data_IF_731827144809
#
_entry.id   IF_731827144809
#
_cell.length_a   1.000
_cell.length_b   1.000
_cell.length_c   1.000
_cell.angle_alpha   90.00
_cell.angle_beta   90.00
_cell.angle_gamma   90.00
#
_symmetry.space_group_name_H-M   'P 1'
#
loop_
_entity.id
_entity.type
_entity.pdbx_description
1 polymer ?
#
# COMPACT_ATOMS: atom_id res chain seq x y z
N UNK A 1 6.97 -16.05 1.33
CA UNK A 1 6.84 -14.73 0.84
C UNK A 1 6.87 -14.89 -0.73
N UNK A 2 7.11 -15.14 -1.77
CA UNK A 2 7.40 -14.97 -3.14
C UNK A 2 6.09 -15.85 -3.90
N UNK A 3 5.91 -16.98 -3.47
CA UNK A 3 4.80 -18.16 -3.64
C UNK A 3 3.62 -17.44 -3.47
N UNK A 4 3.41 -17.25 -2.25
CA UNK A 4 2.18 -16.21 -1.54
C UNK A 4 1.59 -15.19 -2.16
N UNK A 5 2.28 -14.44 -2.61
CA UNK A 5 2.39 -12.98 -3.62
C UNK A 5 2.12 -13.34 -5.03
N UNK A 6 2.57 -14.96 -5.52
CA UNK A 6 1.94 -15.26 -6.58
C UNK A 6 0.52 -15.75 -6.83
N UNK A 7 -0.02 -16.13 -5.40
CA UNK A 7 -0.88 -16.96 -5.45
C UNK A 7 -2.22 -16.17 -5.14
N UNK A 8 -1.40 -15.08 -4.46
CA UNK A 8 -2.64 -13.81 -4.21
C UNK A 8 -3.72 -13.21 -5.66
N UNK A 9 -4.72 -12.74 -5.06
CA UNK A 9 -5.41 -12.13 -6.12
C UNK A 9 -5.09 -10.94 -6.89
N UNK A 10 -4.92 -10.34 -8.07
CA UNK A 10 -4.71 -9.30 -8.54
C UNK A 10 -4.95 -8.07 -8.01
N UNK A 11 -6.55 -7.98 -7.85
CA UNK A 11 -6.89 -7.10 -7.38
C UNK A 11 -6.02 -6.84 -5.50
N UNK A 12 -6.02 -7.92 -4.97
CA UNK A 12 -5.43 -7.78 -3.64
C UNK A 12 -3.71 -7.51 -3.45
N UNK A 13 -3.00 -7.77 -5.08
CA UNK A 13 -2.07 -7.16 -5.12
C UNK A 13 -2.10 -5.88 -4.93
N UNK A 14 -2.72 -5.29 -5.76
CA UNK A 14 -3.26 -3.82 -6.51
C UNK A 14 -3.36 -3.35 -4.91
N UNK A 15 -4.20 -3.66 -4.20
CA UNK A 15 -4.67 -2.84 -2.85
C UNK A 15 -2.81 -3.00 -1.80
N UNK A 16 -2.45 -3.82 -2.16
CA UNK A 16 -1.33 -4.24 -1.02
C UNK A 16 -0.09 -3.24 -1.91
N UNK A 17 0.01 -2.52 -2.68
CA UNK A 17 0.96 -2.10 -3.92
C UNK A 17 0.74 -0.44 -3.21
N UNK A 18 -0.87 -0.13 -3.18
CA UNK A 18 -1.39 0.89 -2.79
C UNK A 18 -1.01 1.38 -1.19
N UNK A 19 -1.41 0.25 -0.55
CA UNK A 19 -1.14 0.20 1.30
C UNK A 19 0.84 0.57 1.58
N UNK A 20 1.49 0.03 0.65
CA UNK A 20 3.26 0.23 1.00
C UNK A 20 3.34 1.37 -0.21
N UNK A 21 2.84 1.84 -0.25
CA UNK A 21 3.23 3.60 -1.56
C UNK A 21 2.99 4.16 -0.16
N UNK A 22 1.79 4.33 0.04
CA UNK A 22 1.05 5.21 1.05
C UNK A 22 2.08 5.39 2.84
N UNK A 23 2.56 3.85 2.86
CA UNK A 23 3.61 3.26 3.91
C UNK A 23 4.88 4.23 3.81
N UNK A 24 5.30 3.84 2.44
CA UNK A 24 6.47 4.55 2.10
C UNK A 24 6.77 6.05 2.11
N UNK A 25 5.55 6.86 1.66
CA UNK A 25 5.71 8.16 2.04
C UNK A 25 5.28 8.88 3.59
N UNK A 26 4.75 8.10 4.30
CA UNK A 26 4.96 7.59 6.05
C UNK A 26 6.45 7.84 6.19
N UNK A 27 6.88 6.88 5.94
CA UNK A 27 8.69 6.86 6.60
C UNK A 27 9.23 7.56 6.19
N UNK A 28 9.36 8.08 4.60
CA UNK A 28 9.99 9.17 4.28
C UNK A 28 9.44 11.04 4.98
N UNK A 29 8.22 10.70 5.44
CA UNK A 29 8.09 12.23 6.30
C UNK A 29 8.64 12.25 7.75
N UNK A 30 8.63 10.73 8.35
CA UNK A 30 9.33 10.44 9.30
C UNK A 30 10.03 10.52 9.61
N UNK A 31 11.51 10.16 8.61
CA UNK A 31 12.93 10.04 7.89
C UNK A 31 13.29 11.84 7.72
N UNK A 32 12.38 12.81 7.20
CA UNK A 32 12.17 14.12 7.20
C UNK A 32 12.87 14.72 8.55
N UNK A 33 11.88 14.27 9.56
CA UNK A 33 11.30 15.02 10.78
C UNK A 33 12.42 14.22 11.77
N UNK A 34 13.33 13.25 11.36
CA UNK A 34 13.72 12.54 12.26
C UNK A 34 13.73 11.77 12.89
N UNK A 35 12.47 11.42 13.38
CA UNK A 35 11.69 10.46 14.14
C UNK A 35 11.82 9.13 13.65
N UNK A 36 12.70 8.81 12.51
CA UNK A 36 12.51 7.43 12.10
C UNK A 36 13.46 6.35 12.76
N UNK A 37 12.65 6.01 13.65
CA UNK A 37 13.95 4.48 14.19
C UNK A 37 14.64 3.55 13.48
N UNK A 38 13.88 2.74 12.19
CA UNK A 38 14.21 2.21 11.58
C UNK A 38 14.61 2.59 10.52
N UNK A 39 15.54 3.04 9.79
CA UNK A 39 15.50 3.01 8.28
C UNK A 39 15.57 1.82 7.58
N UNK A 40 15.74 0.66 7.74
CA UNK A 40 15.72 -0.40 7.04
C UNK A 40 14.33 -1.04 6.47
N UNK A 41 13.36 -0.40 7.29
CA UNK A 41 11.85 -0.81 6.90
C UNK A 41 11.61 0.03 5.56
N UNK A 42 12.39 1.12 5.06
CA UNK A 42 12.45 1.66 3.88
C UNK A 42 13.01 0.67 2.50
N UNK A 43 13.80 0.28 2.88
CA UNK A 43 14.42 -0.61 1.67
C UNK A 43 13.56 -1.61 2.20
N UNK A 44 13.47 -1.98 2.84
CA UNK A 44 12.40 -3.58 2.80
C UNK A 44 11.18 -3.22 1.86
N UNK A 45 10.60 -1.81 2.84
CA UNK A 45 9.05 -1.78 2.03
C UNK A 45 9.56 -1.06 0.40
N UNK A 46 10.42 -0.05 -0.24
CA UNK A 46 10.88 -0.65 -1.98
C UNK A 46 11.25 -1.63 -2.43
N UNK A 47 12.03 -2.85 -1.57
CA UNK A 47 12.07 -4.19 -2.04
C UNK A 47 10.68 -4.89 -2.71
N UNK A 48 9.85 -4.77 -1.19
CA UNK A 48 8.65 -5.88 -1.46
C UNK A 48 7.41 -4.88 -2.86
N UNK A 49 7.62 -3.19 -2.61
CA UNK A 49 6.90 -2.68 -4.10
C UNK A 49 7.62 -3.28 -5.20
N UNK A 50 8.74 -3.56 -5.54
CA UNK A 50 9.41 -3.59 -7.00
C UNK A 50 9.17 -5.07 -6.89
N UNK A 51 8.62 -6.23 -6.10
CA UNK A 51 8.53 -7.65 -6.29
C UNK A 51 6.94 -7.68 -6.31
N UNK A 52 6.12 -6.99 -6.46
CA UNK A 52 4.83 -6.54 -6.13
C UNK A 52 4.55 -6.05 -7.66
N UNK A 53 5.30 -4.85 -8.32
CA UNK A 53 5.48 -4.93 -9.56
C UNK A 53 5.57 -5.65 -10.68
N UNK A 54 6.51 -6.53 -10.58
CA UNK A 54 7.28 -7.44 -11.52
C UNK A 54 6.19 -8.67 -11.33
N UNK A 55 5.24 -9.40 -10.06
CA UNK A 55 4.30 -10.08 -10.50
C UNK A 55 3.16 -9.26 -11.04
N UNK A 56 2.52 -7.90 -10.98
CA UNK A 56 1.66 -7.82 -11.67
C UNK A 56 2.11 -7.38 -13.02
N UNK A 57 3.59 -7.04 -13.59
CA UNK A 57 3.76 -7.07 -14.75
C UNK A 57 3.70 -8.24 -15.51
N UNK A 58 4.34 -9.53 -14.56
CA UNK A 58 4.15 -11.00 -15.32
C UNK A 58 2.64 -11.29 -15.84
N UNK A 59 2.22 -10.89 -15.20
CA UNK A 59 0.36 -11.12 -15.18
C UNK A 59 -0.05 -10.13 -16.43
N UNK A 60 0.31 -9.23 -17.00
CA UNK A 60 0.16 -8.21 -18.07
C UNK A 60 -0.82 -7.21 -17.44
N UNK A 61 -0.85 -6.94 -16.19
CA UNK A 61 -1.72 -6.07 -15.36
C UNK A 61 -0.74 -4.79 -15.53
N UNK A 62 -1.11 -3.86 -15.17
CA UNK A 62 -0.94 -2.20 -14.69
C UNK A 62 -1.56 -1.44 -13.78
N UNK A 63 -0.66 -1.25 -12.68
CA UNK A 63 -1.37 -0.02 -11.49
C UNK A 63 -1.67 0.99 -12.70
N UNK A 64 -3.01 1.79 -12.43
CA UNK A 64 -3.25 2.60 -13.38
C UNK A 64 -3.89 3.49 -12.21
N UNK A 65 -3.53 4.90 -12.67
CA UNK A 65 -4.02 6.15 -12.13
C UNK A 65 -5.43 5.77 -11.56
N UNK A 66 -6.27 5.42 -12.06
CA UNK A 66 -7.83 4.79 -11.81
C UNK A 66 -8.17 3.97 -10.42
N UNK A 67 -6.98 2.83 -10.75
CA UNK A 67 -6.75 2.29 -9.14
C UNK A 67 -6.20 3.23 -7.94
N UNK A 68 -5.58 3.83 -8.23
CA UNK A 68 -5.24 5.27 -7.14
C UNK A 68 -6.50 5.35 -6.91
N UNK A 69 -6.97 6.67 -7.77
CA UNK A 69 -8.72 6.81 -6.92
C UNK A 69 -9.65 6.10 -6.83
N UNK A 70 -9.47 5.00 -6.77
CA UNK A 70 -10.60 3.80 -6.28
C UNK A 70 -10.05 3.57 -5.03
N UNK A 71 -8.79 3.00 -4.45
CA UNK A 71 -8.15 3.19 -3.42
C UNK A 71 -8.24 4.00 -2.62
N UNK A 72 -8.29 5.22 -2.89
CA UNK A 72 -8.57 6.70 -2.25
C UNK A 72 -9.33 6.49 -1.78
N UNK A 73 -10.59 6.37 -2.64
CA UNK A 73 -12.25 6.61 -2.00
C UNK A 73 -12.52 5.39 -1.12
N UNK A 74 -12.00 4.33 -1.79
CA UNK A 74 -12.71 3.08 -0.74
C UNK A 74 -11.61 3.45 0.67
N UNK A 75 -10.45 3.95 0.92
CA UNK A 75 -9.73 4.41 2.19
C UNK A 75 -10.48 5.44 2.82
N UNK A 76 -11.04 6.61 2.37
CA UNK A 76 -11.45 7.85 2.83
C UNK A 76 -13.28 7.15 3.42
N UNK A 77 -13.89 6.51 2.66
CA UNK A 77 -14.98 5.62 3.03
C UNK A 77 -14.83 5.20 4.28
N UNK A 78 -13.64 4.11 4.02
CA UNK A 78 -13.39 2.81 5.37
C UNK A 78 -13.16 3.91 6.84
N UNK A 79 -12.60 5.28 6.79
CA UNK A 79 -12.25 6.29 7.54
C UNK A 79 -13.52 6.92 7.95
N UNK A 80 -14.17 7.22 7.19
CA UNK A 80 -15.57 7.64 7.61
C UNK A 80 -16.44 7.08 8.19
N UNK A 81 -16.78 5.85 8.01
CA UNK A 81 -17.12 4.82 8.30
C UNK A 81 -17.01 4.20 10.10
N UNK A 82 -15.34 4.47 10.05
CA UNK A 82 -14.79 4.12 11.53
C UNK A 82 -15.69 5.07 12.33
N UNK A 83 -15.10 6.71 11.80
CA UNK A 83 -15.65 7.76 12.43
C UNK A 83 -17.13 7.41 12.78
N UNK A 84 -17.91 7.05 12.25
CA UNK A 84 -18.93 7.02 12.30
C UNK A 84 -19.79 6.25 13.77
N UNK A 85 -18.70 5.37 13.37
CA UNK A 85 -18.91 4.22 14.49
C UNK A 85 -18.47 4.58 16.24
N UNK A 86 -17.13 5.38 15.82
CA UNK A 86 -16.63 5.68 17.33
C UNK A 86 -17.80 6.84 17.98
N UNK A 87 -18.22 7.99 16.96
CA UNK A 87 -19.15 8.85 17.69
C UNK A 87 -20.30 8.19 18.02
N UNK A 88 -20.86 7.17 17.86
CA UNK A 88 -22.29 6.72 18.22
C UNK A 88 -22.25 5.40 19.57
N UNK A 89 -20.84 5.84 19.79
CA UNK A 89 -20.61 4.98 21.01
C UNK A 89 -20.12 6.04 22.21
#
# INVERSE_FOLDING_TARGET
MLKELRESDTETLKSMLFKLKVKLLEYRFQLGQGSLKNVSLIKATRRTIAQLLTILHERKERFSNQDLARFMKEAEEEKLAQEKKTKSK
#
